data_IF_991687518564
#
_entry.id   IF_991687518564
#
_cell.length_a   1.000
_cell.length_b   1.000
_cell.length_c   1.000
_cell.angle_alpha   90.00
_cell.angle_beta   90.00
_cell.angle_gamma   90.00
#
_symmetry.space_group_name_H-M   'P 1'
#
loop_
_entity.id
_entity.type
_entity.pdbx_description
1 polymer ?
#
# COMPACT_ATOMS: atom_id res chain seq x y z
N UNK A 1 10.66 2.62 -13.64
CA UNK A 1 11.86 1.96 -12.05
C UNK A 1 11.89 0.53 -12.76
N UNK A 2 11.09 -0.44 -12.78
CA UNK A 2 11.32 -2.04 -13.31
C UNK A 2 12.27 -2.06 -14.50
N UNK A 3 12.08 -1.10 -15.53
CA UNK A 3 12.47 -1.09 -16.74
C UNK A 3 14.17 -0.62 -16.75
N UNK A 4 14.66 0.13 -15.90
CA UNK A 4 15.90 1.43 -15.33
C UNK A 4 16.79 0.11 -14.44
N UNK A 5 16.01 -0.78 -13.70
CA UNK A 5 16.64 -2.20 -13.30
C UNK A 5 17.14 -3.13 -14.18
N UNK A 6 17.50 -3.26 -15.54
CA UNK A 6 17.92 -4.24 -16.51
C UNK A 6 19.11 -3.74 -16.97
N UNK A 7 20.12 -4.65 -16.81
CA UNK A 7 21.17 -4.17 -16.56
C UNK A 7 21.81 -3.78 -18.23
N UNK A 8 22.21 -3.04 -19.03
CA UNK A 8 22.65 -2.77 -20.33
C UNK A 8 22.89 -3.90 -21.01
N UNK A 9 23.92 -4.78 -20.73
CA UNK A 9 23.95 -6.18 -21.63
C UNK A 9 22.90 -6.89 -21.03
N UNK A 10 22.11 -6.92 -20.73
CA UNK A 10 21.02 -8.25 -21.36
C UNK A 10 20.32 -7.73 -22.53
N UNK A 11 20.34 -8.97 -23.65
CA UNK A 11 19.93 -8.93 -24.72
C UNK A 11 18.32 -8.16 -25.22
N UNK A 12 18.25 -7.66 -25.85
CA UNK A 12 16.83 -6.75 -26.33
C UNK A 12 16.68 -6.02 -27.50
N UNK A 13 16.35 -6.39 -28.34
CA UNK A 13 15.82 -5.80 -29.74
C UNK A 13 15.19 -4.49 -29.04
N UNK A 14 13.89 -4.72 -28.31
CA UNK A 14 13.07 -3.70 -28.03
C UNK A 14 12.61 -3.84 -26.14
N UNK A 15 12.49 -3.11 -25.01
CA UNK A 15 11.90 -3.16 -24.02
C UNK A 15 10.75 -2.89 -24.26
N UNK A 16 9.35 -3.32 -23.70
CA UNK A 16 8.55 -3.12 -23.59
C UNK A 16 7.75 -2.68 -22.15
N UNK A 17 7.29 -1.80 -21.79
CA UNK A 17 6.35 -1.92 -20.75
C UNK A 17 4.96 -2.10 -20.48
N UNK A 18 4.27 -3.08 -20.10
CA UNK A 18 3.23 -3.42 -20.04
C UNK A 18 3.09 -3.47 -18.36
N UNK A 19 1.86 -2.54 -17.64
CA UNK A 19 1.73 -2.23 -16.24
C UNK A 19 0.77 -3.35 -16.11
N UNK A 20 0.65 -3.54 -14.80
CA UNK A 20 -0.67 -4.39 -14.14
C UNK A 20 -2.03 -3.78 -14.42
N UNK A 21 -2.82 -4.56 -14.20
CA UNK A 21 -4.34 -4.31 -14.16
C UNK A 21 -4.93 -3.90 -13.01
N UNK A 22 -5.21 -3.26 -13.22
CA UNK A 22 -6.79 -3.22 -11.78
C UNK A 22 -7.93 -3.97 -11.76
N UNK A 23 -8.84 -4.25 -10.57
CA UNK A 23 -10.09 -4.94 -10.78
C UNK A 23 -11.01 -3.92 -11.80
N UNK A 24 -11.46 -4.14 -12.48
CA UNK A 24 -12.64 -3.60 -13.04
C UNK A 24 -13.93 -3.06 -12.21
N UNK A 25 -13.86 -3.26 -11.05
CA UNK A 25 -15.13 -2.86 -9.75
C UNK A 25 -14.11 -1.93 -9.49
N UNK A 26 -13.20 -1.77 -9.43
CA UNK A 26 -12.50 -0.40 -8.61
C UNK A 26 -13.01 1.13 -9.64
N UNK A 27 -13.15 0.88 -10.95
CA UNK A 27 -13.24 1.91 -11.80
C UNK A 27 -14.70 2.37 -12.08
N UNK A 28 -15.59 1.17 -11.41
CA UNK A 28 -16.80 1.60 -11.39
C UNK A 28 -17.27 2.09 -9.73
N UNK A 29 -16.46 2.17 -8.62
CA UNK A 29 -16.62 2.72 -7.42
C UNK A 29 -16.63 4.10 -7.62
N UNK A 30 -17.98 4.48 -7.01
CA UNK A 30 -17.42 6.20 -6.21
C UNK A 30 -16.99 6.36 -5.13
N UNK A 31 -15.72 7.34 -5.38
CA UNK A 31 -14.66 7.73 -4.13
C UNK A 31 -15.41 8.23 -2.89
N UNK A 32 -15.95 7.82 -1.58
CA UNK A 32 -16.65 8.30 -1.00
C UNK A 32 -16.30 9.34 -0.31
N UNK A 33 -16.41 10.60 0.49
CA UNK A 33 -16.03 11.96 0.58
C UNK A 33 -16.47 11.67 2.01
N UNK A 34 -16.66 10.76 3.14
CA UNK A 34 -16.80 10.82 4.17
C UNK A 34 -15.75 10.40 4.98
N UNK A 35 -14.98 11.06 5.35
CA UNK A 35 -13.84 11.03 6.64
C UNK A 35 -13.84 9.98 7.23
N UNK A 36 -13.16 8.88 6.81
CA UNK A 36 -13.20 7.74 8.20
C UNK A 36 -12.61 7.94 8.75
N UNK A 37 -12.60 6.94 10.44
CA UNK A 37 -12.08 6.84 11.29
C UNK A 37 -10.39 7.00 11.39
N UNK A 38 -9.71 7.48 12.38
CA UNK A 38 -8.30 7.39 12.34
C UNK A 38 -7.68 5.55 12.49
N UNK A 39 -7.96 5.12 11.00
CA UNK A 39 -7.16 3.83 10.94
C UNK A 39 -6.23 4.03 9.90
N UNK A 40 -5.17 3.56 10.62
CA UNK A 40 -3.87 3.19 9.09
C UNK A 40 -4.11 1.79 8.76
N UNK A 41 -4.18 1.57 7.81
CA UNK A 41 -3.77 -0.14 6.83
C UNK A 41 -2.98 -0.83 6.10
N UNK A 42 -2.47 -1.71 6.63
CA UNK A 42 -1.23 -2.58 5.81
C UNK A 42 -1.85 -3.90 5.64
N UNK A 43 -1.77 -4.05 4.17
CA UNK A 43 -2.30 -5.47 3.70
C UNK A 43 -1.38 -5.95 2.95
N UNK A 44 -0.14 -5.58 2.96
CA UNK A 44 1.18 -6.72 2.54
C UNK A 44 1.60 -7.74 3.43
N UNK A 45 2.56 -8.47 2.82
CA UNK A 45 3.36 -9.46 3.22
C UNK A 45 4.25 -9.23 4.23
N UNK A 46 4.10 -9.71 5.67
CA UNK A 46 4.71 -9.71 6.81
C UNK A 46 6.27 -9.58 6.50
N UNK A 47 7.11 -10.04 5.95
CA UNK A 47 7.80 -10.00 5.66
C UNK A 47 8.30 -8.67 4.69
N UNK A 48 7.48 -7.80 4.28
CA UNK A 48 7.79 -6.75 3.17
C UNK A 48 7.78 -5.30 4.51
N UNK A 49 8.56 -5.17 5.27
CA UNK A 49 8.52 -4.22 6.36
C UNK A 49 7.41 -3.75 7.35
N UNK A 50 6.79 -5.26 8.07
CA UNK A 50 6.22 -5.05 9.14
C UNK A 50 6.77 -4.86 10.36
N UNK A 51 8.12 -5.63 10.67
CA UNK A 51 8.66 -5.59 11.50
C UNK A 51 8.57 -3.87 11.93
N UNK A 52 9.23 -3.28 10.81
CA UNK A 52 9.89 -1.83 10.81
C UNK A 52 8.47 -1.27 10.89
N UNK A 53 7.40 -1.57 10.37
CA UNK A 53 6.53 -0.26 10.69
C UNK A 53 5.81 -0.54 12.01
N UNK A 54 5.69 -1.71 13.08
CA UNK A 54 5.62 -1.71 14.18
C UNK A 54 6.21 -1.23 15.11
N UNK A 55 7.71 -0.69 15.33
CA UNK A 55 7.89 -0.15 15.85
C UNK A 55 8.52 1.27 15.44
N UNK A 56 7.97 1.64 14.24
CA UNK A 56 7.32 3.24 14.10
C UNK A 56 6.46 2.98 14.46
N UNK A 57 4.96 2.34 14.53
CA UNK A 57 3.69 2.65 15.20
C UNK A 57 4.25 2.61 16.76
N UNK A 58 4.73 1.75 17.32
CA UNK A 58 4.96 1.46 18.93
C UNK A 58 5.36 3.33 19.58
N UNK A 59 6.93 3.60 18.91
CA UNK A 59 7.67 4.32 19.60
C UNK A 59 7.34 5.94 18.90
N UNK A 60 6.64 6.37 17.77
CA UNK A 60 6.82 7.68 17.12
C UNK A 60 5.00 7.97 16.70
N UNK A 61 4.18 6.52 16.48
CA UNK A 61 2.81 7.10 15.40
C UNK A 61 2.10 7.43 16.65
N UNK A 62 1.90 6.29 17.42
CA UNK A 62 0.59 5.96 18.57
C UNK A 62 0.80 6.77 19.36
N UNK A 63 2.22 7.08 19.84
CA UNK A 63 2.37 8.14 21.19
C UNK A 63 1.69 9.79 20.77
N UNK A 64 1.28 10.28 19.54
CA UNK A 64 0.76 11.07 18.58
C UNK A 64 -0.24 11.24 18.11
N UNK A 65 -0.87 9.56 18.06
CA UNK A 65 -1.94 9.29 17.66
C UNK A 65 -2.96 8.53 17.97
N UNK A 66 -2.64 9.25 19.43
CA UNK A 66 -3.38 7.66 20.73
C UNK A 66 -4.92 7.07 20.15
N UNK A 67 -5.82 7.85 19.42
CA UNK A 67 -6.87 7.29 19.37
C UNK A 67 -6.95 6.48 17.65
N UNK A 68 -5.98 6.52 17.12
CA UNK A 68 -5.45 5.43 15.90
C UNK A 68 -5.69 4.16 16.18
N UNK A 69 -6.03 3.33 14.77
CA UNK A 69 -6.05 2.03 14.87
C UNK A 69 -4.76 1.92 13.29
N UNK A 70 -3.70 0.51 13.54
CA UNK A 70 -3.63 -0.19 13.01
C UNK A 70 -3.74 -1.37 12.22
N UNK A 71 -4.60 -1.26 11.22
CA UNK A 71 -5.30 -2.30 10.82
C UNK A 71 -4.17 -3.42 9.93
N UNK A 72 -4.07 -4.59 10.29
CA UNK A 72 -2.95 -5.05 9.30
C UNK A 72 -3.60 -6.55 9.13
N UNK A 73 -4.15 -6.64 7.54
CA UNK A 73 -4.38 -7.50 7.28
C UNK A 73 -3.09 -8.30 6.37
N UNK A 74 -2.59 -9.20 6.77
CA UNK A 74 -1.57 -9.88 6.94
C UNK A 74 -0.88 -11.32 7.66
N UNK A 75 -0.71 -12.43 6.81
CA UNK A 75 -0.54 -13.74 7.76
C UNK A 75 0.61 -14.83 6.54
N UNK A 76 0.89 -16.23 7.22
CA UNK A 76 1.08 -17.10 6.52
C UNK A 76 1.00 -17.14 5.01
N UNK A 77 -0.62 -17.25 4.69
CA UNK A 77 -0.98 -17.79 4.08
C UNK A 77 -0.61 -16.25 2.51
N UNK A 78 -0.14 -15.57 2.97
CA UNK A 78 -0.04 -14.35 1.52
C UNK A 78 1.51 -15.04 0.71
N UNK A 79 2.36 -16.20 1.30
CA UNK A 79 3.58 -16.66 0.75
C UNK A 79 3.17 -18.00 0.13
N UNK A 80 2.11 -18.90 0.04
CA UNK A 80 1.64 -20.03 0.20
C UNK A 80 2.59 -20.93 0.49
N UNK A 81 3.26 -21.85 -0.09
CA UNK A 81 4.53 -22.92 0.24
C UNK A 81 5.97 -21.84 0.67
N UNK A 82 6.21 -20.70 0.07
CA UNK A 82 7.33 -20.15 0.57
C UNK A 82 6.83 -19.55 1.85
N UNK A 83 5.76 -19.35 2.36
CA UNK A 83 5.59 -19.04 3.84
C UNK A 83 6.16 -20.04 4.85
N UNK A 84 6.07 -21.70 4.29
CA UNK A 84 6.88 -22.54 5.39
C UNK A 84 8.33 -22.22 5.72
N UNK A 85 9.19 -21.75 4.70
CA UNK A 85 10.55 -21.61 4.90
C UNK A 85 10.99 -20.28 5.53
N UNK A 86 10.20 -19.46 6.00
CA UNK A 86 10.15 -18.90 6.63
C UNK A 86 9.33 -18.23 8.00
N UNK A 87 8.97 -19.38 8.30
CA UNK A 87 7.59 -19.22 9.35
C UNK A 87 7.97 -18.74 10.39
N UNK A 88 9.20 -19.05 11.09
CA UNK A 88 10.11 -18.59 12.63
C UNK A 88 9.67 -17.20 12.42
N UNK A 89 10.27 -16.14 11.22
CA UNK A 89 10.14 -15.03 10.99
C UNK A 89 9.31 -14.63 11.06
N UNK A 90 7.96 -15.13 10.26
CA UNK A 90 6.61 -14.43 10.04
C UNK A 90 6.25 -14.47 11.43
N UNK A 91 6.59 -15.87 11.80
CA UNK A 91 5.33 -15.32 13.08
C UNK A 91 5.84 -14.93 14.69
N UNK A 92 7.17 -14.61 14.42
CA UNK A 92 8.00 -13.19 15.65
C UNK A 92 7.39 -12.39 15.32
N UNK A 93 6.75 -11.66 13.94
CA UNK A 93 6.28 -10.22 13.53
C UNK A 93 5.17 -10.27 13.61
N UNK A 94 4.04 -11.34 13.74
CA UNK A 94 3.15 -11.66 14.09
C UNK A 94 2.59 -11.65 15.53
N UNK A 95 3.64 -12.11 16.25
CA UNK A 95 3.16 -12.03 18.05
C UNK A 95 3.72 -10.60 18.18
N UNK A 96 4.89 -9.98 17.83
CA UNK A 96 4.48 -8.76 17.80
C UNK A 96 4.06 -7.60 17.67
N UNK A 97 3.42 -8.11 16.30
CA UNK A 97 1.59 -7.06 16.06
C UNK A 97 0.68 -7.41 17.01
N UNK A 98 0.28 -8.64 17.63
CA UNK A 98 -0.38 -9.11 18.94
C UNK A 98 0.23 -8.06 19.74
N UNK A 99 1.25 -8.31 19.94
CA UNK A 99 1.84 -7.51 21.44
C UNK A 99 1.50 -6.26 21.99
N UNK A 100 1.27 -5.39 20.66
CA UNK A 100 0.94 -4.06 20.45
C UNK A 100 -0.94 -4.06 20.79
N UNK A 101 -1.31 -5.02 21.30
CA UNK A 101 -2.64 -4.58 20.78
C UNK A 101 -3.35 -2.97 21.80
N UNK A 102 -2.88 -3.17 22.83
CA UNK A 102 -2.99 -2.27 23.89
C UNK A 102 -2.94 -0.66 23.04
N UNK A 103 -1.82 -0.56 21.80
CA UNK A 103 -1.24 0.57 20.80
C UNK A 103 -2.49 0.49 20.02
N UNK A 104 -3.65 -0.09 19.95
CA UNK A 104 -4.37 -0.01 18.56
C UNK A 104 -4.00 -0.79 17.35
N UNK A 105 -3.25 -1.23 17.46
CA UNK A 105 -2.78 -2.61 16.36
C UNK A 105 -3.48 -3.76 16.65
N UNK A 106 -3.86 -3.91 15.15
CA UNK A 106 -5.45 -5.02 15.14
C UNK A 106 -4.94 -5.81 14.00
N UNK A 107 -4.52 -6.87 14.14
CA UNK A 107 -3.85 -8.03 13.77
C UNK A 107 -5.17 -8.89 13.11
N UNK A 108 -4.90 -8.68 11.91
CA UNK A 108 -6.59 -9.53 11.07
C UNK A 108 -5.58 -10.52 10.08
N UNK A 109 -6.30 -11.67 9.84
CA UNK A 109 -6.39 -13.07 9.00
C UNK A 109 -6.26 -12.28 7.65
N UNK A 110 -5.57 -12.43 6.50
CA UNK A 110 -5.93 -12.13 5.13
C UNK A 110 -7.33 -12.61 5.02
N UNK A 111 -7.85 -11.75 3.73
CA UNK A 111 -9.06 -11.97 3.69
C UNK A 111 -9.62 -11.82 1.86
N UNK A 112 -10.58 -12.18 1.29
CA UNK A 112 -10.68 -11.90 0.25
C UNK A 112 -10.33 -10.55 -0.69
N UNK A 113 -9.89 -10.66 -1.64
CA UNK A 113 -9.67 -9.38 -2.36
C UNK A 113 -11.23 -8.19 -1.94
N UNK A 114 -12.14 -8.52 -2.17
CA UNK A 114 -13.56 -7.95 -2.36
C UNK A 114 -13.67 -7.48 -0.93
N UNK A 115 -13.66 -8.27 0.06
CA UNK A 115 -13.71 -7.76 1.55
C UNK A 115 -13.11 -6.52 1.77
N UNK A 116 -11.37 -6.87 1.11
CA UNK A 116 -9.85 -5.82 1.93
C UNK A 116 -10.31 -4.24 1.05
N UNK A 117 -11.11 -4.44 0.10
CA UNK A 117 -11.71 -2.92 -0.68
C UNK A 117 -12.58 -2.30 0.30
N UNK A 118 -13.18 -3.04 0.65
CA UNK A 118 -13.98 -2.39 1.96
C UNK A 118 -13.19 -1.97 3.22
N UNK A 119 -12.08 -2.52 3.44
CA UNK A 119 -11.43 -2.30 5.38
C UNK A 119 -10.52 -1.54 4.14
N UNK A 120 -10.20 -1.26 3.17
CA UNK A 120 -9.17 -0.18 2.67
C UNK A 120 -10.21 1.12 2.44
N UNK A 121 -11.04 1.22 1.61
CA UNK A 121 -12.00 2.62 1.53
C UNK A 121 -12.72 3.28 2.66
N UNK A 122 -12.48 2.23 4.09
CA UNK A 122 -12.92 2.52 5.08
C UNK A 122 -11.56 2.99 6.55
N UNK A 123 -10.11 3.09 5.38
CA UNK A 123 -9.24 3.35 6.51
C UNK A 123 -8.55 4.90 5.75
N UNK A 124 -8.16 5.61 7.05
CA UNK A 124 -7.76 6.96 6.73
C UNK A 124 -6.58 6.82 5.80
N UNK A 125 -5.77 6.19 6.37
CA UNK A 125 -4.17 6.17 5.20
C UNK A 125 -4.21 5.09 4.80
N UNK A 126 -3.40 4.28 4.00
CA UNK A 126 -2.68 3.48 4.08
C UNK A 126 -1.13 3.63 3.76
N UNK A 127 -0.71 2.42 4.70
CA UNK A 127 0.70 3.08 4.77
C UNK A 127 1.96 1.72 4.69
N UNK A 128 3.21 2.21 3.70
CA UNK A 128 3.47 0.66 3.46
C UNK A 128 5.47 1.01 3.26
N UNK A 129 5.81 0.82 3.93
CA UNK A 129 7.91 0.97 3.58
C UNK A 129 7.74 0.85 2.57
N UNK A 130 7.76 -0.02 1.72
CA UNK A 130 8.26 -0.54 0.09
C UNK A 130 9.40 -1.72 0.29
N UNK A 131 9.68 -1.94 -0.99
CA UNK A 131 10.91 -2.55 -1.19
C UNK A 131 11.58 -2.18 -2.54
N UNK A 132 13.02 -2.58 -2.85
CA UNK A 132 13.44 -2.36 -3.95
C UNK A 132 13.31 -2.76 -5.14
N UNK A 133 12.54 -4.26 -4.73
CA UNK A 133 11.64 -5.12 -5.52
C UNK A 133 10.32 -5.25 -6.00
N UNK A 134 10.36 -4.04 -5.76
CA UNK A 134 8.34 -3.59 -5.72
C UNK A 134 8.36 -3.03 -7.23
N UNK A 135 7.99 -4.00 -8.00
CA UNK A 135 7.69 -3.21 -9.77
C UNK A 135 6.11 -2.68 -10.13
N UNK A 136 5.40 -3.18 -9.24
CA UNK A 136 4.01 -2.44 -9.43
C UNK A 136 3.11 -1.80 -8.17
N UNK A 137 3.48 -2.99 -7.00
CA UNK A 137 2.61 -2.51 -5.64
C UNK A 137 1.14 -2.12 -6.28
N UNK A 138 0.09 -3.61 -5.99
CA UNK A 138 -1.16 -3.55 -6.43
C UNK A 138 -1.88 -3.13 -5.36
N UNK A 139 -1.55 -3.36 -3.78
CA UNK A 139 -2.36 -2.86 -2.75
C UNK A 139 -1.88 -1.20 -2.72
N UNK A 140 -1.10 -1.07 -3.15
CA UNK A 140 -0.86 0.92 -3.37
C UNK A 140 -1.92 1.58 -4.54
N UNK A 141 -1.93 1.03 -5.25
CA UNK A 141 -2.68 1.18 -6.77
C UNK A 141 -3.98 1.03 -6.11
N UNK A 142 -4.45 -0.03 -5.62
CA UNK A 142 -5.92 -0.04 -4.90
C UNK A 142 -6.34 0.88 -4.19
N UNK A 143 -5.62 0.98 -3.31
CA UNK A 143 -6.09 2.26 -2.42
C UNK A 143 -6.19 3.53 -2.51
N UNK A 144 -5.41 3.88 -3.92
CA UNK A 144 -5.06 5.48 -4.15
C UNK A 144 -6.58 5.39 -5.58
N UNK A 145 -6.92 3.98 -5.85
CA UNK A 145 -7.97 4.03 -6.59
C UNK A 145 -10.00 4.17 -5.95
N UNK A 146 -9.13 3.57 -4.51
CA UNK A 146 -10.31 4.08 -3.74
C UNK A 146 -10.66 4.82 -2.67
N UNK A 147 -9.46 5.69 -3.47
CA UNK A 147 -9.73 7.42 -2.38
C UNK A 147 -8.74 7.41 -1.04
N UNK A 148 -8.16 6.35 -1.17
CA UNK A 148 -7.12 6.07 0.40
C UNK A 148 -5.84 7.05 -0.10
N UNK A 149 -5.74 8.03 1.03
CA UNK A 149 -4.38 8.64 0.57
C UNK A 149 -3.30 8.10 1.22
N UNK A 150 -1.69 7.81 1.06
CA UNK A 150 -0.88 6.70 1.21
C UNK A 150 -0.02 7.69 1.92
N UNK A 151 1.12 6.83 2.83
CA UNK A 151 2.45 7.46 2.77
C UNK A 151 3.32 6.38 2.86
N UNK A 152 4.33 6.07 2.18
CA UNK A 152 5.21 4.99 1.18
C UNK A 152 6.83 5.72 1.86
N UNK A 153 7.86 4.72 1.39
CA UNK A 153 8.70 5.33 1.52
C UNK A 153 9.08 5.20 0.22
N UNK A 154 10.08 5.88 -0.24
CA UNK A 154 10.62 6.05 -1.69
C UNK A 154 11.42 4.96 -1.90
N UNK A 155 11.06 3.86 -2.03
CA UNK A 155 11.27 2.60 -2.63
C UNK A 155 11.04 1.91 -3.78
N UNK A 156 11.71 1.21 -5.02
CA UNK A 156 10.81 0.58 -5.98
C UNK A 156 9.85 1.58 -6.84
N UNK A 157 9.20 1.40 -7.32
CA UNK A 157 7.82 1.75 -8.05
C UNK A 157 7.21 2.82 -7.15
N UNK A 158 7.17 2.82 -6.08
CA UNK A 158 6.12 3.31 -5.12
C UNK A 158 5.96 5.12 -5.68
N UNK A 159 7.11 5.66 -5.88
CA UNK A 159 7.13 7.02 -6.70
C UNK A 159 5.95 7.07 -7.76
N UNK A 160 5.92 6.04 -8.56
CA UNK A 160 4.89 6.19 -9.50
C UNK A 160 3.63 5.81 -9.51
N UNK A 161 3.43 5.76 -8.44
CA UNK A 161 1.92 5.23 -7.75
C UNK A 161 0.96 6.14 -7.13
N UNK A 162 2.06 7.23 -6.97
CA UNK A 162 1.33 8.28 -6.25
C UNK A 162 1.66 10.12 -6.45
N UNK A 163 1.19 11.16 -6.69
CA UNK A 163 1.45 12.47 -6.64
C UNK A 163 1.83 12.96 -5.01
N UNK A 164 2.95 12.92 -4.59
CA UNK A 164 3.63 13.53 -3.67
C UNK A 164 2.70 14.96 -3.16
N UNK A 165 2.42 14.76 -1.81
CA UNK A 165 1.84 15.49 -1.13
C UNK A 165 0.53 15.87 -1.87
N UNK A 166 -0.03 15.30 -3.11
CA UNK A 166 -1.74 15.29 -3.70
C UNK A 166 -2.41 14.12 -3.27
N UNK A 167 -2.12 12.90 -3.51
CA UNK A 167 -2.29 11.79 -3.04
C UNK A 167 -1.83 11.19 -2.02
N UNK A 168 -0.88 11.30 -1.60
CA UNK A 168 -0.07 11.04 -0.58
C UNK A 168 1.28 11.12 -0.25
N UNK A 169 2.02 11.16 0.66
CA UNK A 169 3.79 11.23 0.64
C UNK A 169 4.33 10.10 0.28
N UNK A 170 5.67 10.57 -0.10
CA UNK A 170 6.79 9.71 -0.36
C UNK A 170 7.63 10.15 0.60
N UNK A 171 8.06 9.20 1.41
CA UNK A 171 9.54 9.56 2.51
C UNK A 171 10.61 8.90 2.23
N UNK A 172 11.37 9.45 2.37
CA UNK A 172 12.81 9.36 1.97
C UNK A 172 13.54 9.14 3.12
N UNK A 173 12.95 9.16 4.67
CA UNK A 173 13.75 8.67 5.78
C UNK A 173 12.61 8.06 6.75
N UNK A 174 12.62 7.75 7.85
CA UNK A 174 11.58 7.36 8.96
C UNK A 174 10.75 8.32 10.01
N UNK A 175 11.84 9.50 9.65
CA UNK A 175 11.40 10.49 10.76
C UNK A 175 10.02 11.30 9.57
N UNK A 176 10.08 11.68 8.40
CA UNK A 176 9.36 12.46 7.20
C UNK A 176 7.97 11.00 6.99
N UNK A 177 8.18 10.17 6.88
CA UNK A 177 7.07 8.37 7.03
C UNK A 177 6.72 8.55 8.52
N UNK A 178 7.15 8.66 9.66
CA UNK A 178 6.19 8.94 11.08
C UNK A 178 5.64 10.36 11.10
N UNK A 179 5.91 11.62 10.71
CA UNK A 179 5.68 12.73 11.06
C UNK A 179 3.84 12.75 9.73
N UNK A 180 4.14 11.97 8.57
CA UNK A 180 3.14 12.20 7.12
C UNK A 180 1.96 11.32 7.66
N UNK A 181 2.28 10.39 8.55
CA UNK A 181 1.48 9.44 8.94
C UNK A 181 0.45 10.25 10.26
N UNK A 182 1.61 10.31 11.18
CA UNK A 182 0.64 11.34 12.28
C UNK A 182 -0.38 12.48 11.56
N UNK A 183 0.02 13.09 10.43
CA UNK A 183 -0.15 14.27 9.88
C UNK A 183 -1.67 13.87 9.25
N UNK A 184 -1.80 12.62 8.21
CA UNK A 184 -2.96 12.19 7.64
C UNK A 184 -3.81 11.68 8.40
N UNK A 185 -3.51 10.97 9.64
CA UNK A 185 -4.07 10.73 11.32
C UNK A 185 -5.12 11.45 11.68
N UNK A 186 -4.91 12.73 11.81
CA UNK A 186 -5.06 13.73 12.40
C UNK A 186 -5.63 14.84 12.12
N UNK A 187 -5.02 15.16 10.73
CA UNK A 187 -5.75 16.58 9.88
C UNK A 187 -6.64 16.28 8.73
N UNK A 188 -8.08 16.92 8.91
CA UNK A 188 -9.16 16.04 8.49
C UNK A 188 -9.26 17.01 7.17
N UNK A 189 -8.93 18.11 7.21
CA UNK A 189 -8.80 18.93 6.11
C UNK A 189 -7.56 18.25 5.18
N UNK A 190 -6.54 18.22 5.29
CA UNK A 190 -5.22 17.76 4.66
C UNK A 190 -6.40 16.37 3.76
N UNK A 191 -6.77 15.19 4.55
CA UNK A 191 -7.41 14.12 4.16
C UNK A 191 -8.51 14.46 3.29
N UNK A 192 -9.16 15.57 3.63
CA UNK A 192 -10.58 15.84 2.29
C UNK A 192 -9.73 16.43 1.11
N UNK A 193 -8.91 17.23 1.04
CA UNK A 193 -7.69 17.40 0.10
C UNK A 193 -7.39 16.49 -0.77
N UNK A 194 -6.45 15.56 -0.52
CA UNK A 194 -5.81 14.29 -0.87
C UNK A 194 -7.12 13.49 -1.50
N UNK A 195 -7.92 13.46 -0.78
CA UNK A 195 -9.11 12.57 -0.98
C UNK A 195 -9.89 13.25 -2.09
N UNK A 196 -10.11 14.79 -2.79
CA UNK A 196 -10.34 15.25 -3.74
C UNK A 196 -9.29 15.14 -5.06
N UNK A 197 -8.41 14.98 -4.99
CA UNK A 197 -7.57 14.79 -5.75
C UNK A 197 -7.33 13.48 -6.31
N UNK A 198 -7.76 12.12 -5.58
CA UNK A 198 -7.72 10.95 -5.69
C UNK A 198 -9.20 10.68 -6.88
N UNK A 199 -10.24 11.46 -6.21
CA UNK A 199 -11.28 11.57 -7.47
C UNK A 199 -11.12 12.09 -8.83
N UNK A 200 -9.97 12.21 -8.77
CA UNK A 200 -9.56 13.06 -10.26
C UNK A 200 -9.64 11.45 -11.22
N UNK A 201 -9.36 11.27 -12.28
CA UNK A 201 -9.04 10.31 -13.33
C UNK A 201 -7.91 9.68 -13.16
N UNK A 202 -7.76 8.32 -12.72
CA UNK A 202 -6.51 7.29 -12.46
C UNK A 202 -6.09 6.84 -13.63
N UNK A 203 -4.49 7.02 -13.97
CA UNK A 203 -3.96 6.53 -14.98
C UNK A 203 -3.84 4.88 -14.54
N UNK A 204 -5.01 4.51 -14.78
CA UNK A 204 -4.91 2.76 -14.35
C UNK A 204 -5.78 1.80 -15.91
N UNK A 205 -5.13 0.68 -15.79
CA UNK A 205 -5.17 -0.16 -16.52
C UNK A 205 -6.88 -1.27 -16.51
N UNK A 206 -7.31 -1.56 -16.80
CA UNK A 206 -8.75 -2.70 -16.20
C UNK A 206 -7.70 -3.66 -17.27
N UNK A 207 -7.50 -5.43 -16.62
CA UNK A 207 -6.77 -6.52 -16.74
C UNK A 207 -7.34 -6.85 -18.26
N UNK A 208 -8.74 -6.34 -18.74
CA UNK A 208 -8.41 -6.28 -20.25
C UNK A 208 -7.78 -5.72 -21.09
N UNK A 209 -7.75 -4.39 -20.73
CA UNK A 209 -6.75 -3.36 -21.34
C UNK A 209 -5.44 -3.83 -21.48
N UNK A 210 -5.29 -4.23 -20.32
CA UNK A 210 -3.64 -5.07 -20.33
C UNK A 210 -3.50 -6.19 -21.42
N UNK A 211 -4.57 -7.55 -21.02
CA UNK A 211 -4.61 -8.16 -22.15
C UNK A 211 -4.29 -7.69 -23.53
N UNK A 212 -5.17 -6.78 -24.12
CA UNK A 212 -5.27 -6.00 -25.27
C UNK A 212 -3.95 -5.65 -25.62
N UNK A 213 -3.10 -4.99 -24.82
CA UNK A 213 -1.76 -4.68 -25.43
C UNK A 213 -0.78 -6.14 -25.09
N UNK A 214 -1.02 -6.92 -24.55
CA UNK A 214 -0.38 -7.66 -24.72
C UNK A 214 -0.63 -8.71 -26.40
N UNK A 215 -1.71 -8.55 -26.71
CA UNK A 215 -2.33 -8.85 -28.03
C UNK A 215 -1.47 -8.93 -28.97
N UNK A 216 -0.95 -6.84 -29.08
CA UNK A 216 -0.82 -6.23 -29.60
C UNK A 216 0.48 -6.86 -30.19
N UNK A 217 1.17 -7.16 -29.30
CA UNK A 217 2.84 -7.41 -28.90
C UNK A 217 3.26 -8.71 -30.14
N UNK A 218 1.87 -10.22 -29.15
CA UNK A 218 2.20 -11.86 -29.94
C UNK A 218 1.46 -11.88 -30.85
N UNK A 219 0.83 -11.19 -32.19
CA UNK A 219 0.27 -10.98 -33.64
C UNK A 219 1.39 -10.09 -34.05
#
# INVERSE_FOLDING_TARGET
YHLSTYPNWAPANERIVIPYGIDENLFKKKIKSRIPMRNAIFTSNPMRGLSWLLEKWENYIFPKSKNSKLLIYSGFQTYGKFGTKHSREIKEILLKAQSLKNMGVILNEPIKRENLFNKLENSRVFIYKGSTEETFCMALAESQMLGVPAVVGNLGCLQERLIDGKTGFICNNDEEFCKNTVKLLNDDELWIDMNKELKKKQNYFTWKEVAKKWQKIIT
#
